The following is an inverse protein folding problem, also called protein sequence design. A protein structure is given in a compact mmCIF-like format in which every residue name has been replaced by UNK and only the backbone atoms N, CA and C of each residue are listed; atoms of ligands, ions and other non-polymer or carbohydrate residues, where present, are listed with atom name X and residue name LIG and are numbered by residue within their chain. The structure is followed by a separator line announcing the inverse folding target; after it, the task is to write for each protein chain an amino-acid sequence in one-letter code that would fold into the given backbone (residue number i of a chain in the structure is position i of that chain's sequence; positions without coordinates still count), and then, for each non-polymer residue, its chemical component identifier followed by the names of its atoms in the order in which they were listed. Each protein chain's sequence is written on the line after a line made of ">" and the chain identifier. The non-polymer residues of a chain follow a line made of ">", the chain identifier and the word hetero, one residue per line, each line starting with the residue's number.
data_IF_819071523649
#
_entry.id   IF_819071523649
#
_cell.length_a   1.000
_cell.length_b   1.000
_cell.length_c   1.000
_cell.angle_alpha   90.00
_cell.angle_beta   90.00
_cell.angle_gamma   90.00
#
_symmetry.space_group_name_H-M   'P 1'
#
loop_
_entity.id
_entity.type
_entity.pdbx_description
1 polymer ?
#
# COMPACT_ATOMS: atom_id res chain seq x y z
N UNK A 1 -10.01 -14.96 -33.18
CA UNK A 1 -9.52 -13.90 -32.40
C UNK A 1 -10.29 -14.27 -31.13
N UNK A 2 -9.41 -14.16 -29.79
CA UNK A 2 -9.95 -14.82 -28.36
C UNK A 2 -10.95 -13.31 -27.99
N UNK A 3 -11.82 -13.73 -27.53
CA UNK A 3 -12.85 -13.00 -26.74
C UNK A 3 -11.97 -12.09 -25.30
N UNK A 4 -11.38 -10.73 -25.09
CA UNK A 4 -11.16 -10.40 -24.53
C UNK A 4 -12.07 -10.31 -23.16
N UNK A 5 -11.34 -10.75 -22.35
CA UNK A 5 -12.38 -10.58 -20.51
C UNK A 5 -13.00 -8.75 -20.41
N UNK A 6 -13.65 -8.89 -19.76
CA UNK A 6 -14.77 -7.91 -18.70
C UNK A 6 -13.64 -6.47 -18.24
N UNK A 7 -12.18 -6.92 -17.95
CA UNK A 7 -11.14 -6.42 -17.32
C UNK A 7 -10.65 -5.60 -18.61
N UNK A 8 -10.20 -6.36 -19.70
CA UNK A 8 -9.91 -5.13 -20.42
C UNK A 8 -10.91 -4.16 -20.78
N UNK A 9 -11.76 -4.93 -21.28
CA UNK A 9 -13.20 -3.75 -21.66
C UNK A 9 -12.86 -2.37 -20.70
N UNK A 10 -12.60 -1.93 -19.58
CA UNK A 10 -13.11 -0.98 -18.35
C UNK A 10 -11.39 -0.57 -18.74
N UNK A 11 -10.27 -0.77 -19.07
CA UNK A 11 -9.45 -0.45 -19.24
C UNK A 11 -9.32 0.41 -20.46
N UNK A 12 -9.89 -0.29 -21.58
CA UNK A 12 -10.11 -0.01 -23.48
C UNK A 12 -11.31 1.44 -23.26
N UNK A 13 -12.11 1.14 -22.42
CA UNK A 13 -13.23 2.52 -22.37
C UNK A 13 -12.69 3.67 -21.79
N UNK A 14 -11.47 3.49 -20.92
CA UNK A 14 -11.45 4.70 -20.21
C UNK A 14 -10.17 4.99 -20.78
N UNK A 15 -9.47 4.45 -22.30
CA UNK A 15 -8.47 4.89 -22.84
C UNK A 15 -9.00 5.45 -24.14
N UNK A 16 -10.04 4.76 -24.21
CA UNK A 16 -10.54 5.16 -25.68
C UNK A 16 -11.88 6.35 -25.52
N UNK A 17 -12.45 6.67 -24.49
CA UNK A 17 -13.16 8.37 -24.45
C UNK A 17 -12.71 9.58 -24.31
N UNK A 18 -11.14 9.58 -24.06
CA UNK A 18 -10.68 11.04 -23.87
C UNK A 18 -10.08 11.02 -24.71
N UNK A 19 -9.51 10.35 -26.23
CA UNK A 19 -8.62 10.36 -27.00
C UNK A 19 -9.56 11.02 -28.71
N UNK A 20 -11.06 11.45 -28.30
CA UNK A 20 -11.57 11.39 -29.51
C UNK A 20 -12.10 13.04 -29.68
N UNK A 21 -12.13 14.21 -29.09
CA UNK A 21 -12.43 15.54 -28.91
C UNK A 21 -11.47 16.52 -28.45
N UNK A 22 -11.00 17.11 -29.16
CA UNK A 22 -10.59 18.24 -29.66
C UNK A 22 -8.97 17.78 -31.38
N UNK A 23 -9.45 18.40 -32.35
CA UNK A 23 -8.91 19.03 -33.08
C UNK A 23 -7.34 19.13 -32.76
N UNK A 24 -6.73 18.80 -33.94
CA UNK A 24 -5.06 19.11 -34.29
C UNK A 24 -4.86 20.43 -34.51
N UNK A 25 -5.35 21.62 -33.55
CA UNK A 25 -5.05 22.57 -33.46
C UNK A 25 -4.55 23.16 -32.32
N UNK A 26 -4.20 22.07 -31.01
CA UNK A 26 -3.92 22.49 -29.48
C UNK A 26 -2.69 21.65 -29.17
N UNK A 27 -1.56 21.59 -30.01
CA UNK A 27 -0.24 21.16 -29.28
C UNK A 27 0.36 21.97 -28.48
N UNK A 28 -0.49 22.40 -27.23
CA UNK A 28 0.17 22.64 -26.08
C UNK A 28 0.86 21.51 -25.41
N UNK A 29 2.45 21.59 -25.27
CA UNK A 29 3.12 21.21 -24.11
C UNK A 29 2.12 20.93 -22.70
N UNK A 30 0.84 20.48 -22.37
CA UNK A 30 0.49 20.10 -21.24
C UNK A 30 1.33 19.01 -20.95
N UNK A 31 2.54 19.57 -19.77
CA UNK A 31 2.44 18.48 -18.85
C UNK A 31 1.90 17.37 -18.03
N UNK A 32 1.73 16.28 -18.71
CA UNK A 32 0.22 15.38 -17.98
C UNK A 32 0.86 14.79 -17.21
N UNK A 33 0.47 14.85 -15.55
CA UNK A 33 1.41 14.17 -14.26
C UNK A 33 -0.02 12.96 -14.59
N UNK A 34 0.40 11.74 -14.64
CA UNK A 34 0.03 10.25 -14.79
C UNK A 34 0.59 10.10 -12.92
N UNK A 35 -0.72 9.97 -12.52
CA UNK A 35 -1.17 9.52 -10.92
C UNK A 35 -1.12 8.26 -10.71
N UNK A 36 -0.24 7.22 -9.95
CA UNK A 36 -1.20 6.07 -9.44
C UNK A 36 -1.56 5.53 -8.20
N UNK A 37 -3.33 5.41 -7.51
CA UNK A 37 -3.49 5.75 -6.43
C UNK A 37 -2.92 4.60 -5.48
N UNK A 38 -2.12 4.37 -5.18
CA UNK A 38 -1.41 3.85 -4.29
C UNK A 38 -2.67 3.17 -2.95
N UNK A 39 -2.87 4.12 -2.48
CA UNK A 39 -4.38 3.92 -1.24
C UNK A 39 -5.30 3.37 -2.03
N UNK A 40 -5.91 3.72 -2.59
CA UNK A 40 -6.87 2.82 -3.71
C UNK A 40 -6.36 1.60 -3.79
N UNK A 41 -4.87 1.07 -4.42
CA UNK A 41 -4.56 -0.16 -4.87
C UNK A 41 -4.69 -1.47 -3.62
N UNK A 42 -4.16 -0.60 -2.44
CA UNK A 42 -3.96 -1.23 -1.13
C UNK A 42 -5.14 -1.56 -0.49
N UNK A 43 -6.66 -1.22 -1.18
CA UNK A 43 -7.56 -1.05 -0.46
C UNK A 43 -8.54 -1.81 -0.98
N UNK A 44 -8.45 -2.62 -2.18
CA UNK A 44 -9.01 -3.27 -3.87
C UNK A 44 -9.46 -4.14 -2.96
N UNK A 45 -10.55 -4.58 -2.93
CA UNK A 45 -11.03 -6.22 -2.02
C UNK A 45 -10.50 -7.14 -3.33
N UNK A 46 -10.73 -6.96 -4.54
CA UNK A 46 -10.02 -7.97 -5.33
C UNK A 46 -8.58 -8.13 -5.44
N UNK A 47 -7.70 -7.54 -4.41
CA UNK A 47 -6.78 -7.94 -4.23
C UNK A 47 -6.65 -8.41 -2.85
N UNK A 48 -7.15 -7.55 -2.45
CA UNK A 48 -6.72 -8.13 -0.65
C UNK A 48 -8.33 -8.00 -0.03
N UNK A 49 -8.70 -9.90 0.56
CA UNK A 49 -9.98 -9.92 0.94
C UNK A 49 -10.10 -8.72 2.03
N UNK A 50 -11.29 -8.67 2.83
CA UNK A 50 -11.26 -7.73 3.56
C UNK A 50 -10.05 -6.31 4.23
N UNK A 51 -9.95 -5.77 2.68
CA UNK A 51 -8.70 -4.99 2.66
C UNK A 51 -8.65 -3.54 3.71
N UNK A 52 -9.87 -3.56 3.95
CA UNK A 52 -9.87 -2.03 5.14
C UNK A 52 -9.85 -2.66 6.68
N UNK A 53 -9.77 -4.02 6.68
CA UNK A 53 -9.24 -4.61 7.96
C UNK A 53 -7.89 -4.76 8.43
N UNK A 54 -7.40 -4.38 9.84
CA UNK A 54 -5.85 -4.69 9.51
C UNK A 54 -5.79 -6.24 10.39
N UNK A 55 -5.39 -7.33 9.44
CA UNK A 55 -5.22 -8.67 9.12
C UNK A 55 -3.26 -8.36 9.33
N UNK A 56 -2.69 -9.19 10.37
CA UNK A 56 -1.69 -9.31 10.51
C UNK A 56 -0.90 -10.57 9.73
N UNK A 57 -1.93 -11.48 9.46
CA UNK A 57 -1.27 -13.12 9.02
C UNK A 57 -1.73 -13.13 7.49
N UNK A 58 -2.18 -11.82 6.79
CA UNK A 58 -2.59 -11.76 5.75
C UNK A 58 -1.31 -11.99 4.47
N UNK A 59 -0.61 -11.37 4.70
CA UNK A 59 0.62 -11.85 3.36
C UNK A 59 1.57 -13.46 4.08
N UNK A 60 1.37 -13.78 5.39
CA UNK A 60 2.15 -15.13 5.74
C UNK A 60 0.91 -16.10 5.08
N UNK A 61 -0.28 -16.09 4.81
CA UNK A 61 -1.15 -17.12 4.50
C UNK A 61 -1.42 -17.10 3.30
N UNK A 62 -0.82 -15.73 2.56
CA UNK A 62 -0.82 -15.81 1.19
C UNK A 62 0.58 -16.22 0.64
N UNK A 63 1.47 -16.19 1.39
CA UNK A 63 2.85 -16.57 1.42
C UNK A 63 2.88 -18.66 1.24
N UNK A 64 1.99 -18.90 2.29
CA UNK A 64 1.70 -20.18 2.43
C UNK A 64 1.01 -21.05 1.68
N UNK A 65 -0.22 -20.18 0.94
CA UNK A 65 -1.03 -20.89 -0.42
C UNK A 65 -0.31 -21.11 -1.23
N UNK A 66 1.03 -21.24 -1.33
CA UNK A 66 1.71 -21.59 -3.34
C UNK A 66 2.72 -19.76 -3.46
N UNK A 67 2.74 -18.99 -3.01
CA UNK A 67 3.49 -18.11 -3.61
C UNK A 67 3.94 -16.88 -2.71
N UNK A 68 5.02 -18.01 -2.14
CA UNK A 68 6.22 -18.26 -1.32
C UNK A 68 7.24 -16.92 -2.04
N UNK A 69 7.61 -15.91 -1.59
CA UNK A 69 8.84 -15.09 -2.11
C UNK A 69 7.90 -13.93 -2.82
N UNK A 70 6.47 -14.16 -3.50
CA UNK A 70 5.99 -13.34 -4.01
C UNK A 70 4.98 -11.93 -3.39
N UNK A 71 4.88 -12.51 -1.92
CA UNK A 71 4.46 -11.78 -1.09
C UNK A 71 5.52 -11.36 -0.10
N UNK A 72 6.63 -11.78 -0.27
CA UNK A 72 7.65 -11.10 0.79
C UNK A 72 7.44 -9.58 0.95
N UNK A 73 7.83 -9.06 1.86
CA UNK A 73 7.60 -7.37 1.96
C UNK A 73 8.70 -6.50 1.07
N UNK A 74 9.59 -7.01 0.90
CA UNK A 74 10.87 -6.38 -0.28
C UNK A 74 10.55 -6.71 -1.53
N UNK A 75 9.68 -7.84 -1.68
CA UNK A 75 9.26 -7.91 -3.43
C UNK A 75 7.93 -7.12 -3.95
N UNK A 76 8.83 -6.12 -5.36
CA UNK A 76 8.16 -5.33 -5.93
C UNK A 76 7.42 -6.08 -6.56
N UNK A 77 5.56 -5.78 -6.75
CA UNK A 77 4.95 -6.39 -7.91
C UNK A 77 3.18 -5.72 -8.13
N UNK A 78 3.31 -5.61 -9.58
CA UNK A 78 1.68 -4.65 -9.52
C UNK A 78 0.69 -4.27 -8.96
N UNK A 79 0.62 -5.56 -8.17
CA UNK A 79 -0.64 -5.64 -6.82
C UNK A 79 0.01 -5.35 -5.47
N UNK A 80 1.24 -4.70 -5.48
CA UNK A 80 2.04 -4.24 -4.11
C UNK A 80 2.83 -3.03 -4.68
N UNK A 81 2.15 -1.77 -4.56
CA UNK A 81 3.00 -0.88 -5.51
C UNK A 81 3.81 -0.07 -3.93
N UNK A 82 3.50 -0.26 -2.52
CA UNK A 82 4.55 -0.16 -1.54
C UNK A 82 5.79 0.51 -1.68
N UNK A 83 6.58 0.02 -2.95
CA UNK A 83 7.99 0.45 -3.36
C UNK A 83 8.29 1.20 -4.45
N UNK A 84 7.16 1.36 -5.48
CA UNK A 84 6.97 1.14 -6.48
C UNK A 84 7.07 0.08 -7.73
N UNK A 85 7.35 0.36 -8.53
CA UNK A 85 7.05 -0.78 -9.60
C UNK A 85 8.21 -0.39 -11.03
N UNK A 86 8.58 -1.19 -11.51
CA UNK A 86 9.85 -1.47 -12.44
C UNK A 86 11.05 -0.26 -11.76
N UNK A 87 11.87 0.08 -13.39
CA UNK A 87 12.76 0.41 -13.07
C UNK A 87 12.81 1.40 -11.49
N UNK A 88 11.54 1.98 -11.06
CA UNK A 88 11.52 3.10 -10.45
C UNK A 88 11.41 2.70 -9.28
N UNK A 89 11.03 1.08 -8.58
CA UNK A 89 11.47 0.63 -7.77
C UNK A 89 12.69 0.96 -6.23
N UNK A 90 12.08 1.47 -5.34
CA UNK A 90 12.90 1.70 -4.13
C UNK A 90 14.17 1.07 -3.89
N UNK A 91 15.28 1.74 -4.21
CA UNK A 91 16.39 0.94 -3.76
C UNK A 91 16.52 0.50 -1.77
N UNK A 92 16.09 1.06 -1.46
CA UNK A 92 16.29 1.48 -0.07
C UNK A 92 15.35 0.54 0.50
N UNK A 93 14.87 -0.71 0.33
CA UNK A 93 13.35 -1.34 0.55
C UNK A 93 14.28 -2.61 1.17
N UNK A 94 15.44 -3.32 1.13
CA UNK A 94 15.95 -4.58 1.51
C UNK A 94 16.61 -3.25 3.19
N UNK A 95 16.66 -2.13 3.53
CA UNK A 95 17.43 -1.64 4.20
C UNK A 95 16.23 -1.84 5.31
N UNK A 96 15.38 -0.87 4.63
CA UNK A 96 14.04 -0.56 5.46
C UNK A 96 12.66 -1.61 6.18
N UNK A 97 12.92 -3.17 5.24
CA UNK A 97 12.78 -4.21 5.93
C UNK A 97 13.96 -4.67 7.24
N UNK A 98 14.85 -4.44 7.24
CA UNK A 98 15.62 -4.61 8.44
C UNK A 98 15.61 -3.69 9.35
N UNK A 99 15.42 -3.05 9.33
CA UNK A 99 14.79 -0.96 10.15
C UNK A 99 13.53 -1.60 10.51
N UNK A 100 13.04 -2.10 9.89
CA UNK A 100 11.41 -2.39 10.73
C UNK A 100 11.59 -3.17 11.17
N UNK A 101 11.96 -4.43 11.40
CA UNK A 101 12.17 -5.67 12.10
C UNK A 101 12.65 -5.10 13.19
N UNK A 102 13.79 -4.56 13.05
CA UNK A 102 14.67 -3.92 14.43
C UNK A 102 14.11 -3.32 15.55
N UNK A 103 13.13 -2.52 14.46
CA UNK A 103 12.59 -1.45 15.70
C UNK A 103 11.59 -2.17 16.17
N UNK A 104 10.87 -3.17 15.40
CA UNK A 104 9.33 -3.70 15.78
C UNK A 104 9.81 -4.89 17.04
N UNK A 105 11.26 -5.45 17.04
CA UNK A 105 11.53 -6.35 17.80
C UNK A 105 12.05 -5.67 18.76
N UNK A 106 12.53 -4.66 19.05
CA UNK A 106 12.90 -3.78 20.07
C UNK A 106 11.76 -3.36 20.84
N UNK A 107 10.30 -2.49 20.00
CA UNK A 107 9.53 -2.02 20.43
C UNK A 107 8.93 -3.06 21.70
N UNK A 108 8.65 -4.29 20.77
CA UNK A 108 7.75 -5.70 21.70
C UNK A 108 8.80 -6.28 22.47
N UNK A 109 9.65 -5.89 22.42
CA UNK A 109 10.51 -6.84 23.52
C UNK A 109 11.02 -5.82 24.50
N UNK A 110 10.82 -4.53 24.83
CA UNK A 110 11.66 -3.43 25.49
C UNK A 110 10.27 -2.67 26.57
N UNK A 111 9.06 -2.62 25.47
CA UNK A 111 8.27 -2.10 25.99
C UNK A 111 6.83 -2.81 25.96
N UNK A 112 5.51 -1.81 26.56
CA UNK A 112 4.07 -2.36 26.53
C UNK A 112 3.08 -1.48 26.16
N UNK A 113 2.70 -1.50 24.96
CA UNK A 113 2.12 -0.20 24.33
C UNK A 113 0.68 -0.67 24.87
N UNK A 114 0.26 0.87 25.57
CA UNK A 114 -1.80 1.00 25.70
C UNK A 114 -2.09 2.00 25.49
N UNK A 115 -3.31 2.05 24.63
CA UNK A 115 -3.98 3.33 24.46
C UNK A 115 -4.50 4.24 25.45
N UNK A 116 -4.20 5.45 25.79
CA UNK A 116 -4.99 5.84 26.63
C UNK A 116 -6.32 5.92 27.37
N UNK A 117 -6.48 5.55 28.25
CA UNK A 117 -8.17 5.30 28.85
C UNK A 117 -9.07 6.04 27.82
N UNK A 118 -10.03 5.32 27.70
CA UNK A 118 -11.21 6.12 26.61
C UNK A 118 -10.77 6.47 25.99
N UNK A 119 -9.82 6.16 25.16
CA UNK A 119 -9.09 6.26 23.62
C UNK A 119 -8.63 5.19 22.69
N UNK A 120 -9.47 4.65 21.55
CA UNK A 120 -9.29 3.65 21.06
C UNK A 120 -7.82 4.24 19.73
N UNK A 121 -7.65 3.24 18.95
CA UNK A 121 -6.70 3.85 17.19
C UNK A 121 -7.43 4.70 16.69
N UNK A 122 -7.24 6.21 16.63
CA UNK A 122 -7.58 7.14 15.80
C UNK A 122 -7.68 7.24 14.26
N UNK A 123 -8.84 7.27 13.99
CA UNK A 123 -9.37 7.00 12.43
C UNK A 123 -8.01 7.94 11.99
N UNK A 124 -7.31 7.08 11.45
CA UNK A 124 -6.22 8.00 10.40
C UNK A 124 -6.73 8.16 9.29
N UNK A 125 -6.10 9.79 8.81
CA UNK A 125 -6.67 10.68 7.88
C UNK A 125 -5.97 10.37 6.35
N UNK A 126 -6.59 9.86 5.20
CA UNK A 126 -5.67 9.86 4.50
C UNK A 126 -5.35 10.85 3.48
N UNK A 127 -4.24 11.20 3.44
CA UNK A 127 -3.79 12.52 2.37
C UNK A 127 -3.10 12.40 0.79
N UNK A 128 -3.53 11.90 0.55
CA UNK A 128 -2.99 11.58 -0.85
C UNK A 128 -2.72 9.61 -0.76
N UNK A 129 -1.30 9.24 -0.61
CA UNK A 129 -1.15 8.02 -0.40
C UNK A 129 -0.72 7.93 0.71
N UNK A 130 -1.15 9.05 1.59
CA UNK A 130 -0.21 8.50 3.35
C UNK A 130 -1.61 8.78 4.54
N UNK A 131 -1.47 7.89 4.85
CA UNK A 131 -2.34 7.47 6.34
C UNK A 131 -1.78 8.26 7.41
N UNK A 132 -2.08 10.25 7.62
CA UNK A 132 -1.50 10.71 9.33
C UNK A 132 -2.64 9.39 10.29
N UNK A 133 -1.91 9.50 10.99
CA UNK A 133 -2.73 9.16 12.00
C UNK A 133 -2.65 10.36 12.84
N UNK A 134 -3.74 10.80 13.44
CA UNK A 134 -4.52 11.99 14.23
C UNK A 134 -3.89 11.84 15.41
N UNK A 135 -2.89 12.02 15.41
CA UNK A 135 -2.13 12.10 17.30
C UNK A 135 -3.36 10.90 18.57
N UNK A 136 -3.32 9.68 18.19
CA UNK A 136 -3.16 8.52 18.99
C UNK A 136 -1.75 8.33 20.03
N UNK A 137 -1.67 9.04 20.84
CA UNK A 137 -0.85 9.00 21.90
C UNK A 137 -0.89 8.12 22.22
N UNK A 138 0.15 7.03 22.37
CA UNK A 138 0.50 5.59 22.64
C UNK A 138 1.50 5.39 24.14
N UNK A 139 0.32 5.36 25.28
CA UNK A 139 1.44 5.39 26.01
C UNK A 139 2.53 3.74 26.03
N UNK A 140 3.57 3.87 26.00
CA UNK A 140 4.55 2.91 26.38
C UNK A 140 5.33 3.10 27.48
N UNK A 141 4.81 2.29 28.76
CA UNK A 141 5.76 1.67 29.65
C UNK A 141 7.07 0.55 29.28
N UNK A 142 8.09 0.99 29.77
CA UNK A 142 9.68 0.37 29.67
C UNK A 142 9.38 -0.68 30.54
N UNK A 143 9.79 -1.91 29.81
CA UNK A 143 9.70 -3.43 30.91
C UNK A 143 11.13 -3.52 31.39
N UNK A 144 10.95 -3.48 32.78
CA UNK A 144 12.27 -3.68 33.48
C UNK A 144 13.42 -4.63 33.43
N UNK A 145 14.44 -4.92 33.20
CA UNK A 145 15.01 -5.48 32.54
C UNK A 145 15.18 -6.33 33.98
N UNK A 146 15.03 -7.48 34.28
CA UNK A 146 15.34 -8.39 35.53
C UNK A 146 16.77 -8.52 35.44
#
# INVERSE_FOLDING_TARGET
>A
MPALNETQIHISIYLRARLRTTSAKQAQRTSLSIEIPTYGFHRDERLYPNADTFDVCRFYDMSAAGAAGKHAYVTARPEFLGWGLGSQVCPGRFLADVEMKLVLAYVVTNYELKYPEGKDRAVGMAIGNNVSDGSACTIARRRCAD
#
